data_IF_024460237916
#
_entry.id   IF_024460237916
#
_cell.length_a   1.000
_cell.length_b   1.000
_cell.length_c   1.000
_cell.angle_alpha   90.00
_cell.angle_beta   90.00
_cell.angle_gamma   90.00
#
_symmetry.space_group_name_H-M   'P 1'
#
loop_
_entity.id
_entity.type
_entity.pdbx_description
1 polymer ?
#
# COMPACT_ATOMS: atom_id res chain seq x y z
N UNK A 1 23.34 -1.38 25.06
CA UNK A 1 22.11 -1.65 24.37
C UNK A 1 20.99 -2.19 24.89
N UNK A 2 19.93 -0.83 25.07
CA UNK A 2 18.66 -0.65 25.52
C UNK A 2 17.70 0.68 25.15
N UNK A 3 18.23 1.60 24.62
CA UNK A 3 17.67 2.71 23.99
C UNK A 3 17.03 1.98 22.82
N UNK A 4 17.14 1.24 21.84
CA UNK A 4 16.50 0.88 20.66
C UNK A 4 15.33 0.20 20.96
N UNK A 5 15.15 -0.53 21.33
CA UNK A 5 14.07 -1.73 22.09
C UNK A 5 12.81 -0.59 22.35
N UNK A 6 12.90 0.20 23.31
CA UNK A 6 11.70 1.37 23.87
C UNK A 6 11.24 2.01 22.13
N UNK A 7 12.33 2.64 21.39
CA UNK A 7 11.98 3.46 20.70
C UNK A 7 10.99 3.09 19.52
N UNK A 8 11.67 1.42 19.24
CA UNK A 8 11.04 0.24 18.47
C UNK A 8 9.33 0.45 19.14
N UNK A 9 9.32 0.01 20.03
CA UNK A 9 7.52 0.02 20.75
C UNK A 9 7.27 1.25 20.31
N UNK A 10 7.38 2.25 20.71
CA UNK A 10 6.90 3.72 20.40
C UNK A 10 6.37 3.80 18.83
N UNK A 11 6.81 3.46 17.89
CA UNK A 11 6.82 3.33 16.56
C UNK A 11 5.89 2.37 16.31
N UNK A 12 5.56 1.47 16.76
CA UNK A 12 4.77 0.31 16.19
C UNK A 12 3.19 0.26 15.95
N UNK A 13 2.46 1.52 17.13
CA UNK A 13 1.06 1.68 16.45
C UNK A 13 1.23 2.95 15.43
N UNK A 14 2.05 3.67 14.84
CA UNK A 14 2.46 4.40 13.56
C UNK A 14 2.78 3.51 12.65
N UNK A 15 3.48 2.32 12.63
CA UNK A 15 3.62 1.58 11.46
C UNK A 15 2.46 0.81 11.24
N UNK A 16 1.24 0.00 12.49
CA UNK A 16 0.26 -0.75 12.39
C UNK A 16 -0.67 0.49 11.56
N UNK A 17 -1.00 1.68 11.41
CA UNK A 17 -1.75 2.27 11.23
C UNK A 17 -1.25 3.23 9.48
N UNK A 18 0.14 3.10 9.45
CA UNK A 18 -0.08 2.99 8.17
C UNK A 18 -0.23 1.91 7.28
N UNK A 19 0.06 0.72 7.63
CA UNK A 19 -0.42 -0.63 7.01
C UNK A 19 -1.35 -0.91 6.65
N UNK A 20 -2.28 -0.44 8.21
CA UNK A 20 -3.92 -0.12 7.59
C UNK A 20 -4.20 0.68 6.81
N UNK A 21 -3.90 1.58 5.91
CA UNK A 21 -4.25 2.63 5.51
C UNK A 21 -3.67 2.14 3.84
N UNK A 22 -2.67 1.10 3.61
CA UNK A 22 -1.91 0.81 2.93
C UNK A 22 -2.77 -0.73 2.35
N UNK A 23 -3.19 -1.39 3.18
CA UNK A 23 -4.33 -2.34 2.76
C UNK A 23 -5.33 -1.77 2.31
N UNK A 24 -6.14 -0.43 3.24
CA UNK A 24 -7.11 0.10 2.07
C UNK A 24 -7.15 0.68 0.65
N UNK A 25 -6.20 1.29 0.77
CA UNK A 25 -5.78 1.88 -0.96
C UNK A 25 -5.41 0.10 -1.74
N UNK A 26 -5.40 -0.93 -1.48
CA UNK A 26 -5.02 -2.03 -2.14
C UNK A 26 -6.19 -2.49 -2.26
N UNK A 27 -7.17 -3.21 -1.03
CA UNK A 27 -8.26 -3.59 -1.32
C UNK A 27 -8.94 -2.31 -2.27
N UNK A 28 -9.13 -1.42 -1.87
CA UNK A 28 -10.27 -0.73 -3.23
C UNK A 28 -9.62 -0.75 -4.39
N UNK A 29 -8.50 -0.47 -4.29
CA UNK A 29 -7.90 -0.45 -6.21
C UNK A 29 -8.10 -2.16 -6.31
N UNK A 30 -8.06 -3.29 -5.84
CA UNK A 30 -8.40 -4.65 -6.44
C UNK A 30 -9.56 -4.81 -7.13
N UNK A 31 -10.64 -4.04 -5.80
CA UNK A 31 -11.64 -4.57 -5.73
C UNK A 31 -12.44 -3.92 -7.24
N UNK A 32 -11.60 -2.82 -7.63
CA UNK A 32 -12.43 -2.00 -8.37
C UNK A 32 -11.60 -2.15 -10.17
N UNK A 33 -10.51 -2.33 -10.16
CA UNK A 33 -9.35 -2.27 -10.88
C UNK A 33 -8.75 -3.87 -11.28
N UNK A 34 -8.89 -5.22 -10.86
CA UNK A 34 -8.62 -6.15 -10.74
C UNK A 34 -8.46 -6.56 -12.12
N UNK A 35 -7.54 -7.36 -13.05
CA UNK A 35 -7.65 -7.30 -14.20
C UNK A 35 -7.69 -6.37 -15.36
N UNK A 36 -7.37 -5.19 -14.51
CA UNK A 36 -6.81 -4.00 -16.18
C UNK A 36 -5.55 -4.14 -16.42
N UNK A 37 -5.48 -3.12 -16.88
CA UNK A 37 -4.10 -2.80 -17.80
C UNK A 37 -3.55 -1.94 -16.92
N UNK A 38 -2.05 -2.94 -16.33
CA UNK A 38 -1.34 -2.16 -15.31
C UNK A 38 -0.77 -0.79 -15.31
N UNK A 39 -1.20 0.09 -16.06
CA UNK A 39 -0.95 1.42 -16.34
C UNK A 39 -2.34 2.11 -15.36
N UNK A 40 -3.89 1.69 -16.20
CA UNK A 40 -4.82 2.37 -15.28
C UNK A 40 -4.84 1.96 -14.21
N UNK A 41 -4.54 0.48 -13.77
CA UNK A 41 -4.16 -0.12 -11.70
C UNK A 41 -2.93 0.91 -11.14
N UNK A 42 -2.01 1.02 -12.03
CA UNK A 42 -1.45 1.94 -11.37
C UNK A 42 -1.67 3.34 -11.19
N UNK A 43 -2.19 3.82 -11.76
CA UNK A 43 -2.92 5.83 -11.41
C UNK A 43 -3.75 5.07 -10.48
N UNK A 44 -4.87 4.32 -10.66
CA UNK A 44 -5.41 4.32 -9.41
C UNK A 44 -5.10 3.71 -8.14
N UNK A 45 -4.24 2.59 -8.36
CA UNK A 45 -3.67 2.84 -6.63
C UNK A 45 -2.76 3.45 -6.35
N UNK A 46 -1.50 4.56 -7.28
CA UNK A 46 -1.40 5.95 -6.65
C UNK A 46 -2.31 6.70 -6.10
N UNK A 47 -3.35 6.80 -6.89
CA UNK A 47 -4.77 7.91 -5.79
C UNK A 47 -5.35 7.28 -4.63
N UNK A 48 -5.95 6.16 -4.69
CA UNK A 48 -5.65 5.46 -3.26
C UNK A 48 -5.28 5.57 -2.43
N UNK A 49 -3.91 5.17 -2.14
CA UNK A 49 -2.72 5.41 -1.51
C UNK A 49 -2.88 6.78 -0.93
N UNK A 50 -2.91 7.89 -2.02
CA UNK A 50 -3.32 9.05 -1.40
C UNK A 50 -4.11 9.92 -0.68
N UNK A 51 -5.34 9.35 -0.95
CA UNK A 51 -6.70 9.36 -0.20
C UNK A 51 -6.35 8.78 1.20
N UNK A 52 -5.73 7.59 1.30
CA UNK A 52 -5.53 7.27 2.74
C UNK A 52 -4.72 7.80 3.11
N UNK A 53 -3.99 8.91 2.79
CA UNK A 53 -2.41 9.15 3.51
C UNK A 53 -1.36 8.13 4.07
N UNK A 54 -1.46 7.38 3.05
CA UNK A 54 -0.62 5.83 2.53
C UNK A 54 0.99 6.33 1.90
N UNK A 55 1.34 7.75 2.79
CA UNK A 55 2.54 8.25 1.35
C UNK A 55 3.34 8.89 2.50
N UNK A 56 4.59 8.99 1.98
CA UNK A 56 5.46 8.42 0.56
C UNK A 56 5.80 6.75 1.01
N UNK A 57 5.36 5.98 -0.52
CA UNK A 57 5.46 4.73 -0.55
C UNK A 57 7.02 4.91 -1.80
N UNK A 58 8.00 3.64 -1.38
CA UNK A 58 8.26 3.40 -2.74
C UNK A 58 8.32 2.97 -3.85
N UNK A 59 8.27 3.55 -5.46
CA UNK A 59 8.05 3.63 -6.12
C UNK A 59 7.62 2.00 -6.80
N UNK A 60 9.02 1.74 -6.39
CA UNK A 60 9.01 -0.22 -7.03
C UNK A 60 8.15 -1.01 -6.18
N UNK A 61 7.65 -0.38 -5.08
CA UNK A 61 6.28 -1.33 -4.24
C UNK A 61 5.14 -0.98 -4.97
N UNK A 62 4.60 0.06 -5.17
CA UNK A 62 3.74 0.96 -6.17
C UNK A 62 3.63 -0.16 -7.51
N UNK A 63 4.85 -0.19 -7.93
CA UNK A 63 5.11 -1.10 -9.45
C UNK A 63 4.34 -2.32 -8.83
N UNK A 64 5.30 -2.77 -8.42
CA UNK A 64 4.86 -4.47 -7.93
C UNK A 64 3.25 -5.11 -7.55
N UNK A 65 2.52 -3.95 -6.80
CA UNK A 65 1.48 -3.95 -6.10
C UNK A 65 0.35 -3.87 -7.38
N UNK A 66 0.80 -2.91 -8.20
CA UNK A 66 -0.10 -2.81 -9.48
C UNK A 66 -0.24 -3.61 -10.72
N UNK A 67 1.22 -4.50 -10.56
CA UNK A 67 1.29 -5.14 -11.26
C UNK A 67 0.30 -6.51 -10.88
N UNK A 68 0.52 -6.72 -9.21
CA UNK A 68 -0.34 -7.72 -8.71
C UNK A 68 -1.77 -7.82 -9.10
N UNK A 69 -1.82 -6.44 -8.89
CA UNK A 69 -3.57 -6.10 -9.11
C UNK A 69 -4.12 -6.38 -10.54
N UNK A 70 -3.20 -5.93 -11.33
CA UNK A 70 -3.63 -5.96 -13.02
C UNK A 70 -3.87 -7.63 -13.44
N UNK A 71 -2.82 -8.81 -12.81
CA UNK A 71 -2.43 -9.93 -12.85
C UNK A 71 -4.29 -10.64 -12.42
N UNK A 72 -4.70 -10.20 -11.09
CA UNK A 72 -5.84 -10.28 -10.36
C UNK A 72 -5.21 -11.19 -9.62
N UNK A 73 -4.50 -11.89 -9.61
CA UNK A 73 -3.63 -12.28 -8.21
C UNK A 73 -3.62 -12.00 -7.01
N UNK A 74 -4.30 -10.79 -6.60
CA UNK A 74 -4.01 -10.55 -5.54
C UNK A 74 -5.67 -11.16 -4.44
N UNK A 75 -5.29 -12.56 -3.73
CA UNK A 75 -5.92 -13.16 -3.28
C UNK A 75 -5.43 -13.52 -1.97
#
# INVERSE_FOLDING_TARGET
>A
MTAEASEYDKAMPAVSAFLERMERGIDRTSATHAGQPYATVREALVLALEEEGARPMVPQVVDELARQISEGTNR
#
